data_IF_057706999780
#
_entry.id   IF_057706999780
#
_cell.length_a   1.000
_cell.length_b   1.000
_cell.length_c   1.000
_cell.angle_alpha   90.00
_cell.angle_beta   90.00
_cell.angle_gamma   90.00
#
_symmetry.space_group_name_H-M   'P 1'
#
loop_
_entity.id
_entity.type
_entity.pdbx_description
1 polymer ?
#
# COMPACT_ATOMS: atom_id res chain seq x y z
N UNK A 1 -15.01 8.31 8.11
CA UNK A 1 -13.62 7.92 8.53
C UNK A 1 -13.38 6.42 8.02
N UNK A 2 -14.37 5.74 8.34
CA UNK A 2 -13.63 4.36 8.38
C UNK A 2 -13.59 3.38 6.64
N UNK A 3 -14.60 4.00 5.85
CA UNK A 3 -14.27 3.70 4.20
C UNK A 3 -13.27 3.96 3.67
N UNK A 4 -12.79 5.05 4.15
CA UNK A 4 -11.37 5.50 3.53
C UNK A 4 -10.61 4.87 4.30
N UNK A 5 -10.16 4.63 4.80
CA UNK A 5 -9.03 3.58 5.66
C UNK A 5 -9.45 2.65 5.75
N UNK A 6 -10.39 1.88 5.46
CA UNK A 6 -10.76 0.30 4.24
C UNK A 6 -9.97 0.21 3.20
N UNK A 7 -10.52 1.28 2.24
CA UNK A 7 -9.59 1.46 1.24
C UNK A 7 -8.30 1.75 1.15
N UNK A 8 -8.04 2.48 1.73
CA UNK A 8 -6.25 2.87 2.18
C UNK A 8 -5.14 1.28 2.23
N UNK A 9 -6.09 1.00 3.45
CA UNK A 9 -5.72 -0.92 3.84
C UNK A 9 -5.63 -2.07 2.95
N UNK A 10 -6.56 -1.84 1.78
CA UNK A 10 -6.82 -2.83 0.63
C UNK A 10 -5.96 -2.23 -0.20
N UNK A 11 -5.64 -0.69 -0.12
CA UNK A 11 -4.34 -0.87 -1.78
C UNK A 11 -3.05 -0.80 -0.98
N UNK A 12 -2.71 -0.78 0.50
CA UNK A 12 -1.44 -1.25 1.17
C UNK A 12 -1.39 -2.74 0.86
N UNK A 13 -2.36 -3.48 1.30
CA UNK A 13 -2.18 -4.90 1.12
C UNK A 13 -2.07 -5.39 -0.13
N UNK A 14 -3.03 -4.79 -1.03
CA UNK A 14 -2.30 -4.97 -2.98
C UNK A 14 -1.18 -5.00 -2.87
N UNK A 15 -0.57 -3.76 -2.18
CA UNK A 15 1.13 -3.85 -2.86
C UNK A 15 1.66 -4.79 -2.07
N UNK A 16 1.23 -4.76 -0.74
CA UNK A 16 2.12 -6.32 -0.10
C UNK A 16 2.13 -7.64 -0.51
N UNK A 17 1.09 -7.77 -1.20
CA UNK A 17 0.92 -9.24 -1.41
C UNK A 17 1.67 -9.52 -3.11
N UNK A 18 2.34 -8.38 -3.40
CA UNK A 18 2.88 -8.36 -5.11
C UNK A 18 3.61 -8.87 -5.28
N UNK A 19 4.81 -9.11 -3.97
CA UNK A 19 6.38 -9.86 -4.28
C UNK A 19 6.17 -11.43 -4.24
N UNK A 20 4.54 -11.82 -3.54
CA UNK A 20 4.21 -13.34 -3.21
C UNK A 20 3.24 -13.64 -4.74
N UNK A 21 2.92 -12.65 -5.56
CA UNK A 21 2.15 -12.81 -6.53
C UNK A 21 3.00 -12.97 -7.85
N UNK A 22 4.15 -12.19 -7.73
CA UNK A 22 4.62 -11.90 -9.28
C UNK A 22 5.56 -13.67 -9.29
N UNK A 23 6.33 -13.51 -8.23
CA UNK A 23 7.07 -14.93 -8.22
C UNK A 23 5.97 -15.79 -8.73
N UNK A 24 4.67 -16.71 -8.29
CA UNK A 24 3.89 -17.02 -9.01
C UNK A 24 3.29 -16.80 -10.46
N UNK A 25 3.58 -15.43 -10.95
CA UNK A 25 3.11 -14.92 -12.27
C UNK A 25 1.85 -14.68 -12.37
N UNK A 26 1.14 -14.05 -10.89
CA UNK A 26 -0.01 -13.53 -10.93
C UNK A 26 0.39 -12.19 -10.73
N UNK A 27 -0.60 -11.13 -11.33
CA UNK A 27 -0.75 -9.70 -10.96
C UNK A 27 -2.30 -9.99 -10.45
N UNK A 28 -2.74 -8.94 -9.22
CA UNK A 28 -3.65 -8.72 -8.24
C UNK A 28 -3.69 -6.71 -8.70
N UNK A 29 -3.51 -6.32 -9.47
CA UNK A 29 -3.23 -5.08 -9.74
C UNK A 29 -4.16 -4.73 -11.04
N UNK A 30 -4.55 -3.54 -10.89
CA UNK A 30 -5.96 -2.71 -11.89
C UNK A 30 -4.74 -3.09 -13.31
N UNK A 31 -5.42 -3.66 -14.32
CA UNK A 31 -4.99 -3.62 -15.87
C UNK A 31 -4.39 -2.35 -16.42
N UNK A 32 -6.01 -1.44 -16.09
CA UNK A 32 -5.16 -0.22 -16.75
C UNK A 32 -4.19 0.60 -15.78
N UNK A 33 -3.86 0.53 -14.98
CA UNK A 33 -2.28 1.18 -14.06
C UNK A 33 -1.78 0.29 -14.43
N UNK A 34 -1.44 -0.97 -14.82
CA UNK A 34 -0.06 -1.63 -15.46
C UNK A 34 -0.29 -1.29 -17.12
N UNK A 35 -1.38 -1.46 -17.81
CA UNK A 35 -1.07 -0.51 -19.00
C UNK A 35 -0.40 0.49 -19.07
N UNK A 36 -0.94 1.68 -18.34
CA UNK A 36 -0.61 3.19 -18.13
C UNK A 36 0.67 3.20 -18.46
N UNK A 37 1.64 1.99 -17.58
CA UNK A 37 2.96 2.09 -16.74
C UNK A 37 4.02 0.75 -17.79
N UNK A 38 3.10 0.56 -19.50
CA UNK A 38 3.59 -0.24 -20.21
C UNK A 38 4.16 -1.30 -19.58
N UNK A 39 3.41 -2.25 -18.38
CA UNK A 39 3.60 -3.40 -18.37
C UNK A 39 3.37 -4.62 -18.96
N UNK A 40 4.08 -6.06 -19.06
CA UNK A 40 3.68 -7.27 -19.57
C UNK A 40 2.39 -7.25 -19.13
N UNK A 41 1.82 -8.17 -19.97
CA UNK A 41 0.44 -8.96 -19.45
C UNK A 41 0.80 -9.94 -18.18
N UNK A 42 2.17 -10.29 -18.03
CA UNK A 42 2.09 -11.23 -16.87
C UNK A 42 3.33 -10.44 -15.91
N UNK A 43 3.01 -9.62 -16.21
CA UNK A 43 4.07 -8.78 -15.21
C UNK A 43 4.58 -8.74 -14.04
N UNK A 44 5.72 -10.00 -14.47
CA UNK A 44 6.34 -10.51 -13.09
C UNK A 44 7.35 -10.36 -12.87
N UNK A 45 8.11 -10.81 -11.97
CA UNK A 45 9.37 -10.56 -11.24
C UNK A 45 10.95 -9.79 -12.57
N UNK A 46 10.46 -10.39 -13.64
CA UNK A 46 10.87 -9.69 -14.57
C UNK A 46 11.44 -8.36 -15.15
N UNK A 47 9.89 -7.69 -14.46
CA UNK A 47 10.07 -6.08 -15.24
C UNK A 47 10.88 -5.71 -14.45
N UNK A 48 11.36 -4.23 -14.89
CA UNK A 48 12.30 -3.53 -14.45
C UNK A 48 12.06 -2.76 -12.89
N UNK A 49 12.94 -2.82 -11.52
CA UNK A 49 12.39 -2.30 -10.72
C UNK A 49 11.80 -1.30 -10.56
N UNK A 50 12.61 -0.16 -11.61
CA UNK A 50 12.10 1.40 -11.98
C UNK A 50 10.59 1.40 -12.12
N UNK A 51 10.13 0.75 -13.31
CA UNK A 51 8.73 0.64 -13.37
C UNK A 51 7.53 -0.05 -12.10
N UNK A 52 8.15 -0.67 -11.30
CA UNK A 52 7.43 -1.25 -9.79
C UNK A 52 7.64 -0.23 -8.87
N UNK A 53 8.56 0.42 -8.62
CA UNK A 53 9.06 1.93 -8.03
C UNK A 53 7.71 3.11 -8.37
N UNK A 54 7.72 3.12 -9.90
CA UNK A 54 6.35 4.02 -10.30
C UNK A 54 5.36 3.79 -10.19
N UNK A 55 4.52 2.53 -10.37
CA UNK A 55 3.74 1.95 -10.39
C UNK A 55 3.23 1.87 -8.73
N UNK A 56 4.07 1.51 -7.48
CA UNK A 56 4.00 1.30 -6.24
C UNK A 56 3.55 2.66 -5.60
N UNK A 57 4.51 3.36 -6.00
CA UNK A 57 4.05 5.11 -6.11
C UNK A 57 2.65 5.57 -6.21
N UNK A 58 2.34 5.10 -7.28
CA UNK A 58 1.11 6.09 -7.59
C UNK A 58 -0.18 5.50 -6.50
N UNK A 59 -0.14 4.10 -6.26
CA UNK A 59 -0.63 2.95 -5.57
C UNK A 59 -0.82 4.12 -4.01
N UNK A 60 0.15 4.05 -3.74
CA UNK A 60 0.83 4.11 -2.62
C UNK A 60 0.18 5.87 -1.91
N UNK A 61 0.48 7.11 -3.22
CA UNK A 61 -0.24 7.84 -3.18
C UNK A 61 -1.79 8.09 -2.94
N UNK A 62 -2.53 7.35 -3.64
CA UNK A 62 -3.64 6.61 -3.53
C UNK A 62 -4.38 6.60 -2.02
N UNK A 63 -3.03 5.74 -1.44
CA UNK A 63 -3.48 5.26 -0.35
C UNK A 63 -3.57 6.55 0.69
N UNK A 64 -2.42 7.49 0.91
CA UNK A 64 -1.85 8.34 1.23
C UNK A 64 -3.12 9.58 1.96
N UNK A 65 -3.86 9.60 0.44
CA UNK A 65 -4.98 10.84 -0.04
C UNK A 65 -5.81 10.18 1.28
N UNK A 66 -6.28 8.78 0.94
CA UNK A 66 -7.67 7.91 1.62
C UNK A 66 -7.10 8.32 3.24
N UNK A 67 -6.05 8.04 3.69
CA UNK A 67 -5.38 8.22 5.66
C UNK A 67 -5.95 9.67 5.92
N UNK A 68 -5.33 10.46 4.65
CA UNK A 68 -5.68 11.99 4.91
C UNK A 68 -7.19 12.25 5.09
N UNK A 69 -7.94 11.63 4.20
CA UNK A 69 -9.47 12.16 4.53
C UNK A 69 -10.10 11.25 5.46
N UNK A 70 -9.29 9.90 6.01
CA UNK A 70 -9.96 9.48 7.24
C UNK A 70 -9.72 10.64 7.94
N UNK A 71 -8.68 10.64 8.50
CA UNK A 71 -8.02 12.05 9.29
C UNK A 71 -8.79 13.38 9.52
N UNK A 72 -9.06 13.73 8.60
CA UNK A 72 -10.03 14.72 8.50
C UNK A 72 -11.42 14.36 9.07
N UNK A 73 -11.83 13.59 8.59
CA UNK A 73 -12.87 13.08 9.45
C UNK A 73 -13.08 12.78 10.97
N UNK A 74 -11.57 12.11 11.65
CA UNK A 74 -11.64 11.83 13.24
C UNK A 74 -12.19 12.67 14.07
N UNK A 75 -12.14 14.27 13.73
CA UNK A 75 -12.32 14.95 14.26
C UNK A 75 -14.11 15.10 14.75
N UNK A 76 -15.08 14.74 13.68
CA UNK A 76 -16.41 14.33 13.90
C UNK A 76 -16.54 12.86 14.46
N UNK A 77 -15.81 12.29 14.99
CA UNK A 77 -15.87 11.16 15.49
C UNK A 77 -15.72 11.03 17.20
N UNK A 78 -16.32 10.02 17.81
CA UNK A 78 -16.35 9.72 19.16
C UNK A 78 -14.95 9.24 19.83
N UNK A 79 -14.38 9.71 20.82
CA UNK A 79 -12.98 8.93 21.05
C UNK A 79 -13.34 7.28 21.27
N UNK A 80 -14.46 7.07 21.97
CA UNK A 80 -14.67 5.76 22.12
C UNK A 80 -14.59 4.39 20.73
N UNK A 81 -14.64 5.57 19.46
CA UNK A 81 -15.07 4.72 18.33
C UNK A 81 -13.41 4.65 17.61
N UNK A 82 -12.32 5.63 18.28
CA UNK A 82 -10.56 5.69 17.86
C UNK A 82 -10.35 3.83 17.60
N UNK A 83 -10.16 3.30 18.20
CA UNK A 83 -9.64 2.01 17.81
C UNK A 83 -10.58 1.26 16.60
N UNK A 84 -11.22 1.43 16.58
CA UNK A 84 -12.01 1.08 15.40
C UNK A 84 -11.20 1.61 13.85
N UNK A 85 -10.12 2.85 14.00
CA UNK A 85 -9.43 3.35 13.54
C UNK A 85 -7.79 3.24 13.48
N UNK A 86 -7.52 2.03 13.95
CA UNK A 86 -6.29 1.54 14.42
C UNK A 86 -4.95 1.17 13.37
N UNK A 87 -6.03 1.10 12.69
CA UNK A 87 -5.21 0.24 10.92
C UNK A 87 -4.73 1.13 10.63
N UNK A 88 -5.15 2.32 10.45
CA UNK A 88 -3.83 3.94 10.22
C UNK A 88 -2.80 3.82 10.11
N UNK A 89 -2.64 3.23 11.60
CA UNK A 89 -1.14 3.04 12.38
C UNK A 89 -0.54 2.63 11.36
N UNK A 90 -1.17 0.86 11.21
CA UNK A 90 -0.34 -0.31 10.04
C UNK A 90 -0.23 0.51 8.37
N UNK A 91 -1.16 1.21 8.06
CA UNK A 91 -1.36 1.73 6.74
C UNK A 91 0.27 2.66 6.53
N UNK A 92 -0.02 3.55 7.55
CA UNK A 92 1.34 5.27 7.38
C UNK A 92 2.40 4.31 7.57
N UNK A 93 2.57 3.17 8.90
CA UNK A 93 4.40 2.75 8.77
C UNK A 93 4.68 2.11 7.37
N UNK A 94 3.47 1.25 6.52
CA UNK A 94 4.15 0.79 5.97
C UNK A 94 3.84 1.55 4.58
N UNK A 95 3.28 2.94 4.61
CA UNK A 95 4.17 3.87 3.67
C UNK A 95 4.96 4.36 3.69
N UNK A 96 5.71 4.59 4.90
CA UNK A 96 7.19 5.25 5.28
C UNK A 96 8.00 3.93 5.10
N UNK A 97 7.63 2.93 5.45
CA UNK A 97 8.96 1.71 4.68
C UNK A 97 8.73 1.43 2.98
N UNK A 98 7.78 1.61 2.69
CA UNK A 98 7.87 2.22 0.67
C UNK A 98 8.24 3.55 0.30
N UNK A 99 8.84 4.28 1.08
CA UNK A 99 9.25 6.16 1.00
C UNK A 99 10.55 5.57 1.00
N UNK A 100 11.38 5.01 2.36
CA UNK A 100 12.22 4.99 2.82
C UNK A 100 13.06 3.65 1.56
N UNK A 101 12.82 2.80 1.28
CA UNK A 101 12.88 1.92 0.40
C UNK A 101 13.00 2.54 -1.10
N UNK A 102 12.60 3.60 -1.51
CA UNK A 102 12.20 4.54 -2.74
C UNK A 102 11.03 3.22 -3.75
N UNK A 103 10.27 2.77 -2.83
CA UNK A 103 8.75 2.10 -2.86
C UNK A 103 9.84 0.61 -3.86
N UNK A 104 10.62 0.19 -3.62
CA UNK A 104 11.12 -0.89 -4.02
C UNK A 104 10.09 -1.79 -3.27
N UNK A 105 9.11 -2.83 -4.01
CA UNK A 105 8.14 -3.68 -2.77
C UNK A 105 9.08 -5.35 -2.86
N UNK A 106 10.66 -5.27 -3.50
CA UNK A 106 11.00 -6.57 -3.00
C UNK A 106 11.76 -6.65 -2.57
N UNK A 107 12.37 -5.60 -1.90
CA UNK A 107 13.62 -5.35 -0.37
C UNK A 107 12.97 -6.16 0.90
N UNK A 108 13.78 -6.43 1.03
CA UNK A 108 13.20 -7.38 2.61
C UNK A 108 12.73 -6.96 3.51
N UNK A 109 13.31 -5.60 3.64
CA UNK A 109 12.69 -4.88 4.46
C UNK A 109 11.32 -4.40 4.34
N UNK A 110 10.87 -4.05 3.73
CA UNK A 110 9.39 -3.62 2.68
C UNK A 110 8.88 -4.24 3.18
N UNK A 111 8.93 -5.62 3.07
CA UNK A 111 8.01 -7.20 3.36
C UNK A 111 7.88 -7.36 4.97
N UNK A 112 8.88 -6.94 6.09
CA UNK A 112 8.56 -7.07 7.25
C UNK A 112 7.56 -6.88 7.56
N UNK A 113 7.09 -7.80 8.99
CA UNK A 113 5.97 -6.80 9.89
C UNK A 113 7.09 -6.69 11.03
N UNK A 114 6.30 -5.31 11.17
CA UNK A 114 6.96 -4.14 12.20
C UNK A 114 6.87 -4.56 14.13
N UNK A 115 7.84 -5.64 13.98
CA UNK A 115 7.37 -6.22 15.54
C UNK A 115 7.63 -4.23 16.98
N UNK A 116 7.74 -3.37 16.04
CA UNK A 116 7.48 -2.12 17.13
C UNK A 116 6.39 -1.67 17.04
N UNK A 117 5.56 -2.11 16.33
CA UNK A 117 3.71 -1.72 15.96
C UNK A 117 2.94 -2.25 17.83
N UNK A 118 3.80 -2.24 18.47
CA UNK A 118 3.15 -2.54 20.14
C UNK A 118 2.83 -1.03 20.45
N UNK A 119 1.33 -1.33 20.93
CA UNK A 119 0.60 -0.40 21.74
C UNK A 119 0.91 -0.21 23.13
#
# INVERSE_FOLDING_TARGET
AAGHLGKALGLVNSIRSIPHLAAERKILLPLDLLKLHNFTEFGGQLEDSSKWATVIRDIADHADRHVSEARKLTKTILKQAYPALLFAVVVDHHLALLRRYNYDVFNAETRRTSLSLVF
#
